data_IF_624943471542
#
_entry.id   IF_624943471542
#
_cell.length_a   1.000
_cell.length_b   1.000
_cell.length_c   1.000
_cell.angle_alpha   90.00
_cell.angle_beta   90.00
_cell.angle_gamma   90.00
#
_symmetry.space_group_name_H-M   'P 1'
#
loop_
_entity.id
_entity.type
_entity.pdbx_description
1 polymer ?
#
# COMPACT_ATOMS: atom_id res chain seq x y z
N UNK A 1 9.76 -5.57 12.93
CA UNK A 1 9.22 -5.17 13.65
C UNK A 1 7.99 -5.60 14.44
N UNK A 2 8.55 -6.31 15.40
CA UNK A 2 7.15 -6.77 16.53
C UNK A 2 6.51 -5.41 17.14
N UNK A 3 5.55 -5.20 16.58
CA UNK A 3 5.04 -3.98 17.49
C UNK A 3 3.87 -4.44 18.51
N UNK A 4 4.30 -4.86 19.58
CA UNK A 4 3.76 -5.60 20.52
C UNK A 4 2.02 -4.83 20.83
N UNK A 5 1.76 -3.45 20.99
CA UNK A 5 1.10 -2.11 21.23
C UNK A 5 -0.19 -2.60 20.12
N UNK A 6 -1.28 -2.75 19.93
CA UNK A 6 -2.43 -2.90 19.20
C UNK A 6 -2.55 -1.60 18.06
N UNK A 7 -2.58 -0.59 18.95
CA UNK A 7 -2.58 1.16 18.35
C UNK A 7 -1.53 1.07 17.07
N UNK A 8 -0.54 0.69 17.98
CA UNK A 8 0.65 1.44 16.51
C UNK A 8 0.48 0.10 16.14
N UNK A 9 0.41 -1.28 16.08
CA UNK A 9 0.14 -2.03 15.14
C UNK A 9 -0.94 -1.88 13.92
N UNK A 10 -1.84 -1.07 14.48
CA UNK A 10 -3.15 -0.47 13.01
C UNK A 10 -2.30 0.33 12.47
N UNK A 11 -1.87 1.73 13.45
CA UNK A 11 -1.17 2.88 12.78
C UNK A 11 0.02 2.47 11.38
N UNK A 12 1.35 1.25 12.01
CA UNK A 12 1.71 0.93 10.98
C UNK A 12 1.07 0.29 9.68
N UNK A 13 -0.05 -0.83 10.15
CA UNK A 13 -0.57 -1.61 9.40
C UNK A 13 -0.73 -0.30 7.58
N UNK A 14 -1.74 0.77 8.45
CA UNK A 14 -2.39 2.15 7.65
C UNK A 14 -1.77 2.38 7.02
N UNK A 15 0.19 2.83 7.16
CA UNK A 15 1.10 3.69 6.51
C UNK A 15 1.56 2.53 5.55
N UNK A 16 2.08 1.28 5.49
CA UNK A 16 2.07 0.18 4.86
C UNK A 16 1.37 -0.63 3.88
N UNK A 17 -0.02 -0.64 4.53
CA UNK A 17 -0.96 -1.38 3.11
C UNK A 17 -2.31 -0.61 2.45
N UNK A 18 -2.12 0.94 3.12
CA UNK A 18 -3.18 1.43 2.57
C UNK A 18 -2.91 2.47 1.40
N UNK A 19 -2.15 1.93 0.01
CA UNK A 19 -1.34 2.52 -0.56
C UNK A 19 -1.85 1.69 -2.07
N UNK A 20 -1.85 2.53 -3.10
CA UNK A 20 -1.88 2.21 -4.59
C UNK A 20 -0.45 1.72 -5.17
N UNK A 21 -0.21 0.83 -5.70
CA UNK A 21 1.19 0.45 -6.47
C UNK A 21 0.77 0.68 -7.96
N UNK A 22 1.12 1.38 -8.62
CA UNK A 22 1.89 1.05 -10.42
C UNK A 22 1.75 -0.50 -11.02
N UNK A 23 1.24 -0.55 -11.84
CA UNK A 23 1.36 -1.92 -12.68
C UNK A 23 2.53 -1.74 -13.45
N UNK A 24 3.38 -0.62 -13.73
CA UNK A 24 4.18 -0.56 -14.63
C UNK A 24 5.55 -0.27 -14.39
N UNK A 25 5.47 1.22 -13.21
CA UNK A 25 6.74 0.81 -12.27
C UNK A 25 6.88 0.68 -10.71
N UNK A 26 6.02 -0.11 -10.85
CA UNK A 26 6.16 -0.56 -8.76
C UNK A 26 6.21 0.60 -7.84
N UNK A 27 5.62 1.92 -8.36
CA UNK A 27 5.65 3.23 -7.57
C UNK A 27 4.59 3.13 -6.19
N UNK A 28 4.64 3.06 -5.30
CA UNK A 28 3.70 2.94 -4.04
C UNK A 28 3.17 5.16 -4.33
N UNK A 29 2.04 5.09 -4.71
CA UNK A 29 1.36 6.00 -4.32
C UNK A 29 0.32 6.10 -3.50
N UNK A 30 -0.83 7.49 -3.24
CA UNK A 30 -1.81 7.57 -2.40
C UNK A 30 -2.53 6.83 -2.69
N UNK A 31 -4.01 6.41 -1.86
CA UNK A 31 -4.93 5.77 -1.76
C UNK A 31 -5.57 6.76 -3.30
N UNK A 32 -5.77 8.10 -3.16
CA UNK A 32 -6.49 8.73 -3.92
C UNK A 32 -5.73 9.37 -4.65
N UNK A 33 -4.67 8.85 -5.35
CA UNK A 33 -3.98 9.07 -6.50
C UNK A 33 -4.67 8.42 -7.50
N UNK A 34 -4.99 9.17 -8.72
CA UNK A 34 -5.60 9.13 -10.06
C UNK A 34 -4.40 8.61 -11.32
N UNK A 35 -2.96 9.27 -10.63
CA UNK A 35 -2.03 8.57 -11.46
C UNK A 35 -0.87 8.48 -11.44
N UNK A 36 0.09 7.75 -11.35
CA UNK A 36 1.41 7.27 -10.85
C UNK A 36 2.29 8.33 -10.72
N UNK A 37 2.68 8.97 -9.61
CA UNK A 37 3.84 9.97 -9.25
C UNK A 37 4.96 9.69 -10.19
N UNK A 38 5.47 8.79 -11.12
CA UNK A 38 6.99 8.09 -11.90
C UNK A 38 6.44 8.21 -12.59
N UNK A 39 5.48 7.15 -13.50
CA UNK A 39 5.82 7.43 -14.91
C UNK A 39 4.33 7.80 -15.50
N UNK A 40 3.56 8.70 -14.31
CA UNK A 40 2.26 8.87 -15.35
C UNK A 40 1.13 8.49 -16.01
N UNK A 41 1.09 6.85 -15.37
CA UNK A 41 0.11 5.72 -16.06
C UNK A 41 -0.51 6.02 -15.16
N UNK A 42 -2.47 5.89 -15.64
CA UNK A 42 -3.58 5.87 -14.41
C UNK A 42 -3.63 3.99 -14.46
N UNK A 43 -3.04 2.94 -14.63
CA UNK A 43 -2.73 2.09 -14.18
C UNK A 43 -2.80 1.39 -12.80
N UNK A 44 -3.14 2.07 -11.89
CA UNK A 44 -2.78 1.37 -10.36
C UNK A 44 -3.30 0.35 -9.80
N UNK A 45 -2.62 -0.76 -9.10
CA UNK A 45 -3.70 -1.69 -8.21
C UNK A 45 -3.53 -1.25 -6.85
N UNK A 46 -4.61 -1.53 -5.94
CA UNK A 46 -4.61 -1.47 -4.62
C UNK A 46 -3.50 -2.72 -4.00
N UNK A 47 -2.80 -2.33 -2.92
CA UNK A 47 -1.68 -2.93 -2.21
C UNK A 47 -3.03 -4.18 -1.56
N UNK A 48 -2.37 -5.32 -1.73
CA UNK A 48 -3.38 -6.19 -0.75
C UNK A 48 -2.87 -6.15 1.07
N UNK A 49 -4.10 -5.91 1.31
CA UNK A 49 -4.34 -5.67 2.73
C UNK A 49 -4.63 -6.96 3.84
N UNK A 50 -4.26 -8.60 3.22
CA UNK A 50 -4.28 -9.45 4.36
C UNK A 50 -2.83 -9.43 4.54
N UNK A 51 -2.78 -9.52 6.46
CA UNK A 51 -1.63 -10.28 6.61
C UNK A 51 -1.82 -11.53 6.94
N UNK A 52 -1.36 -12.78 6.44
CA UNK A 52 -1.40 -13.97 6.49
C UNK A 52 -0.59 -14.14 5.46
N UNK A 53 -0.07 -15.53 5.56
CA UNK A 53 0.62 -16.48 4.61
C UNK A 53 -0.60 -16.44 3.45
N UNK A 54 -0.16 -15.99 2.08
CA UNK A 54 -1.25 -16.14 0.84
C UNK A 54 -1.76 -17.48 1.18
N UNK A 55 -2.84 -17.79 0.95
CA UNK A 55 -3.42 -18.98 0.81
C UNK A 55 -3.44 -19.80 -0.73
#
# INVERSE_FOLDING_TARGET
MPIADPEKKQIAQRARLHLKICFGCGARNSIAATRCRKCHNSHLRLKNRALGAKK
#
